data_IF_404990421162
#
_entry.id   IF_404990421162
#
_cell.length_a   1.000
_cell.length_b   1.000
_cell.length_c   1.000
_cell.angle_alpha   90.00
_cell.angle_beta   90.00
_cell.angle_gamma   90.00
#
_symmetry.space_group_name_H-M   'P 1'
#
loop_
_entity.id
_entity.type
_entity.pdbx_description
1 polymer ?
#
# COMPACT_ATOMS: atom_id res chain seq x y z
N UNK A 1 21.06 0.84 7.79
CA UNK A 1 20.58 -0.65 8.13
C UNK A 1 19.08 -1.13 7.25
N UNK A 2 18.96 -1.54 6.14
CA UNK A 2 17.71 -1.97 5.75
C UNK A 2 17.53 -3.62 6.19
N UNK A 3 16.33 -3.21 6.30
CA UNK A 3 15.75 -4.58 7.28
C UNK A 3 15.31 -6.03 6.39
N UNK A 4 16.59 -6.39 5.97
CA UNK A 4 15.89 -7.54 5.01
C UNK A 4 15.41 -8.64 5.22
N UNK A 5 15.88 -8.81 6.87
CA UNK A 5 15.00 -10.13 7.53
C UNK A 5 14.27 -10.18 8.37
N UNK A 6 13.43 -8.89 8.39
CA UNK A 6 12.13 -8.61 9.31
C UNK A 6 11.00 -7.60 8.57
N UNK A 7 9.99 -8.37 9.10
CA UNK A 7 8.67 -7.77 8.74
C UNK A 7 8.38 -6.10 8.86
N UNK A 8 8.94 -5.86 10.07
CA UNK A 8 8.69 -4.19 10.72
C UNK A 8 9.89 -3.70 10.50
N UNK A 9 9.44 -2.38 10.50
CA UNK A 9 8.48 -1.98 10.06
C UNK A 9 7.58 -2.30 8.99
N UNK A 10 6.45 -1.97 8.91
CA UNK A 10 5.79 -2.27 7.56
C UNK A 10 5.46 -0.99 7.09
N UNK A 11 5.80 -0.24 6.59
CA UNK A 11 5.86 1.53 5.90
C UNK A 11 4.90 1.27 4.92
N UNK A 12 4.11 2.39 4.64
CA UNK A 12 3.06 2.55 3.35
C UNK A 12 3.40 2.74 2.24
N UNK A 13 5.01 2.73 2.07
CA UNK A 13 5.20 3.24 0.64
C UNK A 13 4.93 1.36 0.34
N UNK A 14 5.91 0.78 0.22
CA UNK A 14 5.99 -0.49 0.61
C UNK A 14 4.96 -1.28 -0.96
N UNK A 15 3.80 -1.74 -0.24
CA UNK A 15 2.27 -1.65 -0.54
C UNK A 15 1.80 -0.67 -1.54
N UNK A 16 2.00 0.73 -1.41
CA UNK A 16 2.05 1.29 -2.49
C UNK A 16 2.80 1.21 -3.63
N UNK A 17 4.26 0.98 -3.46
CA UNK A 17 4.92 0.73 -4.58
C UNK A 17 4.82 -0.46 -5.90
N UNK A 18 4.71 -1.51 -4.68
CA UNK A 18 3.95 -2.84 -5.62
C UNK A 18 2.92 -2.83 -6.16
N UNK A 19 2.17 -1.44 -6.37
CA UNK A 19 0.57 -1.58 -7.01
C UNK A 19 0.89 -0.73 -8.03
N UNK A 20 2.02 0.40 -8.22
CA UNK A 20 2.69 1.56 -8.81
C UNK A 20 3.59 0.62 -10.18
N UNK A 21 4.18 -0.33 -9.55
CA UNK A 21 5.26 -1.15 -9.97
C UNK A 21 4.13 -2.12 -10.96
N UNK A 22 3.66 -2.80 -10.61
CA UNK A 22 2.43 -3.82 -11.07
C UNK A 22 1.55 -3.29 -12.38
N UNK A 23 1.01 -2.01 -11.90
CA UNK A 23 0.30 -1.56 -13.08
C UNK A 23 1.33 -0.66 -14.03
N UNK A 24 2.54 0.24 -14.06
CA UNK A 24 3.42 0.41 -15.06
C UNK A 24 4.37 -0.60 -15.84
N UNK A 25 4.42 -2.03 -15.04
CA UNK A 25 5.08 -3.08 -15.67
C UNK A 25 4.26 -3.54 -16.90
N UNK A 26 2.69 -3.76 -16.90
CA UNK A 26 2.06 -3.72 -17.28
C UNK A 26 1.71 -5.29 -16.67
N UNK A 27 1.96 -5.48 -15.81
CA UNK A 27 2.18 -7.03 -14.59
C UNK A 27 0.56 -6.97 -13.84
N UNK A 28 -0.17 -6.19 -13.73
CA UNK A 28 -1.21 -6.54 -12.46
C UNK A 28 -1.89 -7.32 -12.88
N UNK A 29 -2.00 -7.88 -14.01
CA UNK A 29 -2.82 -8.86 -14.20
C UNK A 29 -2.51 -10.53 -13.92
N UNK A 30 -1.26 -10.46 -14.37
CA UNK A 30 -0.82 -11.16 -13.71
C UNK A 30 -0.50 -11.93 -12.36
N UNK A 31 -0.65 -10.72 -11.48
CA UNK A 31 -0.22 -10.90 -10.18
C UNK A 31 -1.07 -10.34 -9.43
N UNK A 32 -2.92 -10.00 -9.94
CA UNK A 32 -4.00 -9.90 -9.61
C UNK A 32 -4.34 -10.33 -7.94
N UNK A 33 -3.56 -11.53 -7.59
CA UNK A 33 -3.95 -12.44 -6.73
C UNK A 33 -3.13 -12.07 -5.52
N UNK A 34 -1.95 -10.92 -5.97
CA UNK A 34 -1.07 -10.58 -4.99
C UNK A 34 -1.56 -8.68 -4.41
N UNK A 35 -1.63 -8.18 -5.31
CA UNK A 35 -2.07 -6.97 -5.58
C UNK A 35 -3.35 -7.11 -4.20
N UNK A 36 -4.01 -7.85 -4.77
CA UNK A 36 -5.25 -8.02 -3.96
C UNK A 36 -5.47 -8.35 -2.77
N UNK A 37 -4.95 -9.20 -1.90
CA UNK A 37 -4.12 -9.71 -0.75
C UNK A 37 -3.44 -8.30 -0.17
N UNK A 38 -2.39 -8.08 -1.03
CA UNK A 38 -1.72 -6.61 -0.46
C UNK A 38 -2.31 -5.40 0.08
N UNK A 39 -3.10 -5.21 -0.93
CA UNK A 39 -4.12 -4.13 -1.17
C UNK A 39 -5.36 -3.68 -0.04
N UNK A 40 -6.38 -5.65 -0.02
CA UNK A 40 -6.93 -5.05 1.48
C UNK A 40 -6.37 -5.72 2.60
N UNK A 41 -4.98 -5.82 2.89
CA UNK A 41 -4.25 -6.06 4.20
C UNK A 41 -4.17 -4.71 4.48
N UNK A 42 -3.67 -3.82 3.91
CA UNK A 42 -3.11 -2.31 3.81
C UNK A 42 -4.35 -1.86 4.06
N UNK A 43 -5.35 -1.98 3.94
CA UNK A 43 -7.10 -1.44 3.44
C UNK A 43 -7.08 -0.99 5.62
N UNK A 44 -6.99 -2.73 5.59
CA UNK A 44 -7.90 -3.81 6.89
C UNK A 44 -6.55 -3.09 8.36
N UNK A 45 -5.32 -2.81 7.65
CA UNK A 45 -4.44 -2.50 9.40
C UNK A 45 -3.78 -1.37 9.03
N UNK A 46 -4.04 -0.46 7.60
CA UNK A 46 -3.08 0.77 8.23
C UNK A 46 -3.97 1.61 7.24
N UNK A 47 -5.24 1.53 7.09
CA UNK A 47 -6.41 2.57 6.58
C UNK A 47 -6.72 3.26 7.88
N UNK A 48 -6.96 4.08 8.51
CA UNK A 48 -8.05 4.67 9.13
C UNK A 48 -9.44 5.12 9.36
N UNK A 49 -10.04 4.88 10.12
CA UNK A 49 -11.66 5.35 9.70
C UNK A 49 -11.93 6.28 9.07
N UNK A 50 -11.11 7.35 9.41
CA UNK A 50 -11.45 8.19 8.70
C UNK A 50 -11.19 9.01 6.96
N UNK A 51 -10.46 7.95 6.74
CA UNK A 51 -10.12 7.13 5.81
C UNK A 51 -8.64 7.96 5.04
N UNK A 52 -7.63 7.82 5.56
CA UNK A 52 -6.38 8.47 5.60
C UNK A 52 -5.56 7.18 5.89
N UNK A 53 -4.40 6.89 5.23
CA UNK A 53 -3.08 5.74 5.59
C UNK A 53 -2.43 6.37 6.43
N UNK A 54 -1.85 5.42 7.77
CA UNK A 54 -0.99 5.36 8.60
C UNK A 54 0.28 4.68 8.43
N UNK A 55 1.33 5.90 8.12
CA UNK A 55 2.56 5.72 7.97
C UNK A 55 3.59 5.00 8.30
N UNK A 56 3.49 3.75 9.21
CA UNK A 56 4.03 2.75 9.82
C UNK A 56 3.70 2.10 10.64
N UNK A 57 3.70 0.91 10.63
CA UNK A 57 2.88 -0.24 11.46
C UNK A 57 4.28 -1.01 11.67
N UNK A 58 4.45 -0.83 13.42
CA UNK A 58 5.84 -1.81 14.03
C UNK A 58 4.66 -3.13 14.56
N UNK A 59 5.41 -3.35 14.96
CA UNK A 59 5.77 -5.08 15.86
C UNK A 59 4.05 -4.53 17.33
N UNK A 60 4.75 -3.41 17.77
CA UNK A 60 3.68 -3.40 18.97
C UNK A 60 3.16 -1.53 19.08
N UNK A 61 3.37 -1.20 18.31
CA UNK A 61 2.70 -0.14 18.10
C UNK A 61 2.22 0.43 16.30
N UNK A 62 2.27 1.10 16.24
CA UNK A 62 1.42 1.96 15.03
C UNK A 62 1.73 3.55 14.98
N UNK A 63 2.74 4.09 13.98
CA UNK A 63 2.46 5.36 13.82
C UNK A 63 1.97 5.48 12.65
N UNK A 64 0.47 6.84 13.41
CA UNK A 64 -0.63 6.86 12.64
C UNK A 64 -0.49 8.19 12.29
N UNK A 65 0.37 8.66 12.32
CA UNK A 65 0.97 10.20 11.19
C UNK A 65 0.30 10.13 10.30
N UNK A 66 -0.90 11.07 9.65
CA UNK A 66 -1.43 11.07 8.56
C UNK A 66 -0.28 12.41 7.79
N UNK A 67 0.85 11.48 7.18
CA UNK A 67 1.63 12.33 6.34
C UNK A 67 1.14 12.70 5.20
N UNK A 68 0.03 13.58 4.47
CA UNK A 68 -0.43 13.68 3.40
C UNK A 68 0.64 13.31 1.75
N UNK A 69 1.29 14.46 2.10
CA UNK A 69 2.51 14.51 0.90
C UNK A 69 3.01 13.09 0.80
N UNK A 70 3.93 12.40 1.98
CA UNK A 70 4.79 11.23 1.79
C UNK A 70 3.78 10.06 1.79
N UNK A 71 2.89 9.93 2.55
CA UNK A 71 2.47 8.35 3.12
C UNK A 71 0.98 8.88 2.06
N UNK A 72 0.07 9.37 2.18
CA UNK A 72 -1.10 8.98 1.91
C UNK A 72 -1.34 9.62 -0.10
N UNK A 73 -0.41 10.56 -0.40
CA UNK A 73 -0.60 10.51 -1.89
C UNK A 73 0.79 9.75 -2.36
N UNK A 74 1.31 8.87 -1.95
CA UNK A 74 1.51 7.38 -2.55
C UNK A 74 0.69 6.52 -2.63
N UNK A 75 0.32 6.42 -1.64
CA UNK A 75 -1.23 5.06 -1.24
C UNK A 75 -2.61 5.59 -2.13
N UNK A 76 -2.78 6.61 -2.54
CA UNK A 76 -3.73 7.08 -2.96
C UNK A 76 -3.33 6.96 -4.68
N UNK A 77 -2.44 7.46 -4.96
CA UNK A 77 -2.06 7.62 -6.16
C UNK A 77 -1.78 5.87 -6.96
N UNK A 78 -1.66 4.99 -6.03
CA UNK A 78 -1.63 3.21 -5.93
C UNK A 78 -2.96 2.91 -6.13
N UNK A 79 -3.85 3.27 -5.39
CA UNK A 79 -5.01 2.98 -5.57
C UNK A 79 -5.75 3.84 -6.79
N UNK A 80 -5.91 4.81 -7.32
CA UNK A 80 -6.04 5.14 -8.63
C UNK A 80 -5.47 4.10 -9.55
N UNK A 81 -4.26 4.13 -9.68
CA UNK A 81 -3.68 3.20 -11.04
C UNK A 81 -4.34 1.87 -10.56
N UNK A 82 -4.14 1.31 -9.34
CA UNK A 82 -5.12 -0.23 -9.34
C UNK A 82 -6.66 -0.30 -9.73
N UNK A 83 -7.27 0.80 -9.92
CA UNK A 83 -8.50 1.06 -10.30
C UNK A 83 -8.51 1.15 -11.64
N UNK A 84 -7.94 2.26 -12.47
CA UNK A 84 -7.66 2.46 -13.55
C UNK A 84 -7.36 0.93 -14.56
N UNK A 85 -6.90 0.08 -13.95
CA UNK A 85 -5.91 -0.96 -14.69
C UNK A 85 -6.76 -2.02 -14.36
N UNK A 86 -7.96 -1.82 -13.21
CA UNK A 86 -8.70 -2.86 -13.00
C UNK A 86 -10.05 -2.72 -14.49
N UNK A 87 -10.30 -3.76 -14.91
CA UNK A 87 -11.47 -3.61 -15.70
C UNK A 87 -12.64 -3.62 -14.59
N UNK A 88 -13.36 -2.64 -15.11
CA UNK A 88 -15.02 -2.72 -14.40
C UNK A 88 -15.59 -4.28 -14.81
N UNK A 89 -15.64 -4.52 -13.56
CA UNK A 89 -16.94 -6.02 -13.66
C UNK A 89 -17.67 -5.85 -13.87
#
# INVERSE_FOLDING_TARGET
KYYHNKTYPVDIHSPAQLIVALCRSGKLEKHRGLADRVLSWTIKNMQDPSGYFYYQMHRLYTNKISYMRWSNAFMFNALSLYLLHSPDK
#
